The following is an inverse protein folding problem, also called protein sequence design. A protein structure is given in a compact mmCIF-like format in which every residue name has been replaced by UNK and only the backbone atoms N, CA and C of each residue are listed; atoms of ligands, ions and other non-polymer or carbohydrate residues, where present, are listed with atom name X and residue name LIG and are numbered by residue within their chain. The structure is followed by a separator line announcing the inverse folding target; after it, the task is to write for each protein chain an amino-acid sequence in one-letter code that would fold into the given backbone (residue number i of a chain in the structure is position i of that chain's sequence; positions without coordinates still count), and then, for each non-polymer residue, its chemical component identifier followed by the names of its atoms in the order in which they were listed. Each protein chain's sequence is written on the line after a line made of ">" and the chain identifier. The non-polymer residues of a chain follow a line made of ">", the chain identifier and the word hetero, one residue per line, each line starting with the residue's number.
data_IF_277085392781
#
_entry.id   IF_277085392781
#
_cell.length_a   1.000
_cell.length_b   1.000
_cell.length_c   1.000
_cell.angle_alpha   90.00
_cell.angle_beta   90.00
_cell.angle_gamma   90.00
#
_symmetry.space_group_name_H-M   'P 1'
#
loop_
_entity.id
_entity.type
_entity.pdbx_description
1 polymer ?
#
# COMPACT_ATOMS: atom_id res chain seq x y z
N UNK A 1 11.21 -19.37 -4.33
CA UNK A 1 11.07 -19.68 -3.09
C UNK A 1 10.63 -17.63 -2.59
N UNK A 2 11.49 -17.24 -2.48
CA UNK A 2 11.48 -15.64 -2.09
C UNK A 2 9.88 -15.21 -3.00
N UNK A 3 9.39 -15.64 -3.92
CA UNK A 3 8.43 -14.94 -4.23
C UNK A 3 6.83 -14.91 -3.71
N UNK A 4 6.93 -16.82 -2.99
CA UNK A 4 5.38 -16.53 -1.87
C UNK A 4 5.61 -15.98 -1.21
N UNK A 5 6.81 -15.56 -0.31
CA UNK A 5 6.89 -14.79 0.96
C UNK A 5 6.57 -13.26 0.52
N UNK A 6 6.76 -12.82 -0.47
CA UNK A 6 6.95 -11.13 -1.33
C UNK A 6 5.36 -11.15 -1.80
N UNK A 7 4.58 -11.96 -2.45
CA UNK A 7 2.91 -11.58 -2.69
C UNK A 7 2.25 -12.06 -1.26
N UNK A 8 2.55 -12.89 -0.40
CA UNK A 8 1.72 -12.61 0.78
C UNK A 8 2.15 -11.30 1.20
N UNK A 9 3.24 -10.52 1.78
CA UNK A 9 3.29 -9.26 2.23
C UNK A 9 2.76 -8.07 1.24
N UNK A 10 2.96 -8.05 0.02
CA UNK A 10 1.79 -7.43 -1.21
C UNK A 10 0.38 -7.20 -0.70
N UNK A 11 -0.19 -8.85 -0.29
CA UNK A 11 -1.47 -8.24 -0.02
C UNK A 11 -1.76 -8.11 0.66
N UNK A 12 -1.19 -8.40 1.94
CA UNK A 12 -1.12 -8.30 3.07
C UNK A 12 -1.48 -6.66 3.57
N UNK A 13 0.15 -6.45 2.71
CA UNK A 13 0.13 -4.17 2.90
C UNK A 13 -0.79 -3.19 2.29
N UNK A 14 -0.92 -4.49 0.78
CA UNK A 14 -2.35 -3.54 0.23
C UNK A 14 -3.24 -3.57 0.39
N UNK A 15 -3.87 -4.37 1.38
CA UNK A 15 -4.95 -4.72 2.36
C UNK A 15 -5.43 -3.22 3.89
N UNK A 16 -4.03 -3.37 4.29
CA UNK A 16 -3.64 -2.24 5.00
C UNK A 16 -3.39 -0.78 5.10
N UNK A 17 -3.10 -0.96 3.74
CA UNK A 17 -2.26 0.66 2.99
C UNK A 17 -3.70 1.37 2.36
N UNK A 18 -4.26 0.67 1.31
CA UNK A 18 -4.88 1.40 0.12
C UNK A 18 -6.08 2.07 0.60
N UNK A 19 -6.81 1.45 1.79
CA UNK A 19 -7.68 2.18 2.57
C UNK A 19 -7.55 2.93 3.06
N UNK A 20 -5.85 3.16 3.71
CA UNK A 20 -5.70 4.48 4.37
C UNK A 20 -5.57 5.74 3.62
N UNK A 21 -4.61 5.19 2.65
CA UNK A 21 -4.47 5.90 1.30
C UNK A 21 -5.46 6.87 0.74
N UNK A 22 -6.44 6.27 0.47
CA UNK A 22 -7.96 6.36 -0.21
C UNK A 22 -8.57 7.66 1.07
N UNK A 23 -8.54 7.18 1.95
CA UNK A 23 -9.25 8.31 3.39
C UNK A 23 -7.66 9.54 3.22
N UNK A 24 -6.87 9.29 3.47
CA UNK A 24 -5.65 10.06 3.92
C UNK A 24 -5.94 11.38 2.41
N UNK A 25 -5.97 11.05 1.07
CA UNK A 25 -6.25 11.59 -0.18
C UNK A 25 -7.55 12.58 0.30
N UNK A 26 -8.59 12.11 0.59
CA UNK A 26 -9.86 12.63 1.09
C UNK A 26 -9.29 14.04 2.13
N UNK A 27 -8.73 13.47 3.13
CA UNK A 27 -8.39 14.85 3.65
C UNK A 27 -7.12 15.34 2.98
N UNK A 28 -6.50 15.42 2.23
CA UNK A 28 -5.48 16.02 1.46
C UNK A 28 -6.67 17.54 0.33
N UNK A 29 -7.78 16.80 -0.26
CA UNK A 29 -8.78 17.31 -0.75
C UNK A 29 -9.47 18.15 -0.13
N UNK A 30 -9.89 17.84 0.82
CA UNK A 30 -10.57 18.75 1.43
C UNK A 30 -9.70 20.13 2.33
N UNK A 31 -8.57 19.57 2.35
CA UNK A 31 -7.17 20.88 2.66
C UNK A 31 -7.87 21.85 1.50
N UNK A 32 -7.13 21.19 0.56
CA UNK A 32 -6.96 21.81 -1.16
C UNK A 32 -7.92 22.92 -1.32
N UNK A 33 -9.08 21.66 -1.55
CA UNK A 33 -10.83 22.50 -1.66
C UNK A 33 -11.08 24.28 -0.90
N UNK A 34 -10.44 24.20 0.80
CA UNK A 34 -10.30 24.99 1.68
C UNK A 34 -9.54 26.25 1.28
N UNK A 35 -8.39 25.60 1.10
CA UNK A 35 -7.15 26.67 0.44
C UNK A 35 -7.61 27.43 -1.22
N UNK A 36 -8.08 26.39 -1.86
CA UNK A 36 -9.05 27.26 -3.00
C UNK A 36 -9.56 28.32 -2.85
N UNK A 37 -10.44 28.16 -1.90
CA UNK A 37 -11.66 29.16 -1.44
C UNK A 37 -10.98 29.87 -0.65
N UNK A 38 -10.06 30.28 0.09
CA UNK A 38 -9.39 31.28 0.78
C UNK A 38 -8.53 31.96 -0.47
N UNK A 39 -8.17 31.63 -1.52
CA UNK A 39 -7.28 32.17 -2.54
C UNK A 39 -8.80 33.27 -3.60
N UNK A 40 -9.85 32.19 -3.92
CA UNK A 40 -11.30 32.97 -4.58
C UNK A 40 -11.83 33.96 -3.54
N UNK A 41 -11.75 34.00 -2.32
CA UNK A 41 -11.92 35.01 -1.37
C UNK A 41 -11.02 36.38 -1.21
N UNK A 42 -9.53 36.03 -1.55
CA UNK A 42 -8.72 36.87 -1.40
C UNK A 42 -8.67 37.91 -3.45
N UNK A 43 -9.10 36.92 -4.10
CA UNK A 43 -8.96 37.40 -5.25
C UNK A 43 -10.63 38.40 -5.24
N UNK A 44 -10.94 38.33 -4.42
CA UNK A 44 -13.06 38.49 -4.52
C UNK A 44 -13.17 40.29 -3.49
N UNK A 45 -12.51 39.64 -2.37
CA UNK A 45 -12.24 41.23 -1.71
C UNK A 45 -11.21 41.92 -1.19
N UNK A 46 -9.94 41.87 -1.90
CA UNK A 46 -8.76 43.15 -2.31
C UNK A 46 -8.71 43.43 -3.35
N UNK A 47 -8.61 44.54 -3.62
CA UNK A 47 -8.14 45.52 -4.95
C UNK A 47 -6.70 45.17 -5.65
N UNK A 48 -6.64 43.96 -6.38
CA UNK A 48 -5.25 43.58 -6.60
C UNK A 48 -4.97 44.45 -7.89
N UNK A 49 -4.17 44.42 -8.18
CA UNK A 49 -3.03 44.76 -9.25
C UNK A 49 -2.68 43.97 -10.01
N UNK A 50 -2.51 44.32 -11.21
CA UNK A 50 -2.37 43.83 -12.62
C UNK A 50 -1.18 41.97 -11.40
N UNK A 51 -0.18 42.61 -11.34
CA UNK A 51 0.84 41.54 -10.68
C UNK A 51 0.18 40.56 -9.85
N UNK A 52 -0.17 40.99 -8.29
CA UNK A 52 -0.75 40.53 -7.29
C UNK A 52 -1.75 39.64 -8.11
N UNK A 53 -3.00 40.11 -9.10
CA UNK A 53 -3.44 39.20 -9.48
C UNK A 53 -3.09 38.01 -10.21
N UNK A 54 -1.83 38.19 -10.87
CA UNK A 54 -1.27 37.17 -11.97
C UNK A 54 -0.63 36.39 -10.82
N UNK A 55 -0.09 36.98 -10.00
CA UNK A 55 0.69 35.75 -8.60
C UNK A 55 -0.77 34.94 -8.00
N UNK A 56 -1.98 35.51 -7.39
CA UNK A 56 -2.82 34.63 -6.83
C UNK A 56 -3.46 33.94 -7.66
N UNK A 57 -3.47 33.97 -9.72
CA UNK A 57 -4.37 32.69 -10.51
C UNK A 57 -3.16 31.56 -10.52
N UNK A 58 -2.17 32.09 -10.63
CA UNK A 58 -1.20 31.04 -10.59
C UNK A 58 -0.35 29.80 -9.39
N UNK A 59 -1.41 30.50 -7.86
CA UNK A 59 -1.11 30.03 -6.86
C UNK A 59 -2.43 29.36 -7.03
N UNK A 60 -3.45 29.67 -7.39
CA UNK A 60 -4.73 28.92 -7.61
C UNK A 60 -4.38 28.00 -8.62
N UNK A 61 -3.80 28.03 -9.50
CA UNK A 61 -3.65 27.27 -10.44
C UNK A 61 -3.05 26.08 -10.27
N UNK A 62 -2.22 26.32 -9.26
CA UNK A 62 -1.58 25.30 -8.58
C UNK A 62 -2.16 24.33 -7.57
N UNK A 63 -2.40 25.31 -6.39
CA UNK A 63 -3.80 24.04 -5.67
C UNK A 63 -5.01 23.39 -6.82
N UNK A 64 -5.34 23.76 -7.84
CA UNK A 64 -6.22 23.29 -8.49
C UNK A 64 -5.88 21.85 -8.91
N UNK A 65 -4.36 21.90 -9.86
CA UNK A 65 -3.68 20.58 -10.23
C UNK A 65 -3.10 19.92 -8.82
N UNK A 66 -2.75 20.41 -8.03
CA UNK A 66 -2.75 19.48 -6.84
C UNK A 66 -3.74 18.81 -6.24
N UNK A 67 -4.52 19.48 -6.25
CA UNK A 67 -5.92 19.04 -5.86
C UNK A 67 -6.50 18.09 -6.53
N UNK A 68 -5.94 17.73 -8.32
CA UNK A 68 -6.89 17.16 -9.14
C UNK A 68 -6.16 15.68 -9.11
N UNK A 69 -4.63 15.72 -8.96
CA UNK A 69 -3.58 14.15 -8.75
C UNK A 69 -3.94 13.62 -7.55
N UNK A 70 -4.46 14.35 -6.47
CA UNK A 70 -5.47 12.75 -5.30
C UNK A 70 -6.84 12.96 -5.60
N UNK A 71 -7.83 13.68 -5.93
CA UNK A 71 -8.84 13.16 -7.05
C UNK A 71 -9.12 12.24 -7.89
N UNK A 72 -8.00 12.43 -9.31
CA UNK A 72 -8.15 11.34 -10.01
C UNK A 72 -7.30 10.20 -9.26
N UNK A 73 -6.26 9.94 -8.87
CA UNK A 73 -5.94 8.97 -7.72
C UNK A 73 -7.32 8.30 -6.92
N UNK A 74 -7.99 8.96 -6.04
CA UNK A 74 -8.88 8.68 -5.44
C UNK A 74 -10.52 7.90 -6.57
N UNK A 75 -10.33 8.27 -7.60
CA UNK A 75 -11.03 7.99 -8.54
C UNK A 75 -10.67 6.31 -8.28
N UNK A 76 -9.92 6.01 -9.02
CA UNK A 76 -8.96 4.40 -8.89
C UNK A 76 -9.00 3.84 -7.71
N UNK A 77 -8.54 4.37 -6.73
CA UNK A 77 -8.78 3.64 -5.53
C UNK A 77 -10.74 3.42 -5.02
N UNK A 78 -11.23 3.90 -5.23
CA UNK A 78 -12.46 4.02 -4.90
C UNK A 78 -13.28 2.57 -5.51
N UNK A 79 -12.59 2.06 -6.31
CA UNK A 79 -13.25 1.09 -6.43
C UNK A 79 -12.39 -0.46 -5.82
N UNK A 80 -11.41 -0.44 -5.67
CA UNK A 80 -10.66 -1.19 -4.94
C UNK A 80 -10.46 -1.12 -3.26
N UNK A 81 -10.67 0.06 -3.09
CA UNK A 81 -10.80 0.31 -1.44
C UNK A 81 -12.07 -0.64 -0.93
N UNK A 82 -13.15 -0.60 -0.84
CA UNK A 82 -14.05 -1.19 -0.19
C UNK A 82 -13.82 -2.72 -0.07
N UNK A 83 -13.35 -3.61 -0.90
CA UNK A 83 -13.01 -4.69 -1.00
C UNK A 83 -11.51 -5.21 -0.15
N UNK A 84 -10.71 -4.63 -0.10
CA UNK A 84 -9.74 -4.73 0.69
C UNK A 84 -10.07 -4.08 2.19
N UNK A 85 -10.81 -3.31 2.79
CA UNK A 85 -11.25 -2.91 3.54
C UNK A 85 -12.11 -4.20 4.24
N UNK A 86 -12.97 -4.94 3.62
CA UNK A 86 -13.80 -5.72 3.78
C UNK A 86 -13.00 -6.98 4.46
N UNK A 87 -11.24 -7.05 3.51
CA UNK A 87 -10.53 -8.07 3.86
C UNK A 87 -9.68 -7.76 5.09
N UNK A 88 -9.96 -6.15 6.02
CA UNK A 88 -9.19 -5.96 7.29
C UNK A 88 -8.89 -7.37 8.26
N UNK A 89 -10.00 -8.00 8.23
CA UNK A 89 -9.88 -9.28 9.41
C UNK A 89 -8.75 -10.38 8.60
N UNK A 90 -8.67 -10.44 7.99
CA UNK A 90 -7.63 -11.61 7.03
C UNK A 90 -6.39 -10.85 7.55
N UNK A 91 -5.83 -9.57 7.72
CA UNK A 91 -4.81 -9.60 8.17
C UNK A 91 -3.79 -10.62 8.83
N UNK A 92 -4.45 -10.44 9.93
CA UNK A 92 -4.30 -11.78 10.81
C UNK A 92 -3.57 -13.02 10.45
N UNK A 93 -4.67 -13.62 9.54
CA UNK A 93 -4.31 -15.07 8.46
C UNK A 93 -3.29 -15.15 7.57
N UNK A 94 -3.06 -13.83 7.17
CA UNK A 94 -1.90 -13.43 6.30
C UNK A 94 -0.62 -13.33 7.09
N UNK A 95 -0.57 -12.95 8.36
CA UNK A 95 0.36 -12.97 9.15
C UNK A 95 1.13 -14.16 9.73
N UNK A 96 -0.09 -15.28 9.97
CA UNK A 96 0.05 -16.43 10.31
C UNK A 96 0.76 -17.25 9.13
N UNK A 97 0.30 -17.11 8.08
CA UNK A 97 0.35 -18.34 6.73
C UNK A 97 1.78 -17.56 6.10
N UNK A 98 2.40 -16.39 6.60
CA UNK A 98 3.98 -16.09 6.75
C UNK A 98 4.75 -16.72 7.24
N UNK A 99 4.03 -16.95 8.44
CA UNK A 99 5.10 -17.69 9.49
C UNK A 99 5.44 -19.00 9.44
N UNK A 100 4.22 -19.42 8.98
CA UNK A 100 4.31 -20.61 8.45
C UNK A 100 4.58 -21.45 7.10
N UNK A 101 4.64 -20.08 5.96
CA UNK A 101 6.04 -20.04 5.10
C UNK A 101 7.41 -20.08 5.56
N UNK A 102 7.33 -19.06 6.05
CA UNK A 102 9.09 -19.03 6.57
C UNK A 102 9.18 -19.89 7.22
N UNK A 103 8.41 -20.83 7.90
CA UNK A 103 8.92 -22.31 8.63
C UNK A 103 9.05 -23.18 7.63
N UNK A 104 8.35 -23.34 7.18
CA UNK A 104 8.29 -24.25 6.22
C UNK A 104 9.51 -24.42 5.54
N UNK A 105 9.78 -23.10 4.66
CA UNK A 105 11.22 -22.80 3.87
C UNK A 105 12.54 -23.40 4.75
N UNK A 106 12.57 -23.12 5.99
CA UNK A 106 14.04 -23.29 6.38
C UNK A 106 13.96 -24.80 7.06
N UNK A 107 12.73 -25.35 7.16
CA UNK A 107 12.39 -27.36 7.44
C UNK A 107 13.05 -27.67 5.91
N UNK A 108 12.60 -26.73 4.78
CA UNK A 108 13.39 -27.82 3.27
C UNK A 108 14.56 -27.11 3.59
N UNK A 109 15.26 -26.09 3.52
CA UNK A 109 16.86 -25.89 3.61
C UNK A 109 17.55 -27.39 4.03
N UNK A 110 17.12 -27.63 5.67
CA UNK A 110 17.65 -28.65 6.51
C UNK A 110 17.25 -29.83 6.41
N UNK A 111 15.99 -30.45 4.95
CA UNK A 111 15.74 -31.56 5.14
C UNK A 111 16.79 -32.46 4.94
N UNK A 112 16.52 -33.30 5.97
CA UNK A 112 17.72 -34.63 6.14
C UNK A 112 16.22 -35.73 5.87
N UNK A 113 16.80 -36.93 4.77
CA UNK A 113 15.62 -38.16 4.86
C UNK A 113 16.19 -39.32 5.68
N UNK A 114 15.48 -39.65 6.15
CA UNK A 114 15.46 -40.60 7.29
C UNK A 114 15.03 -42.11 6.46
N UNK A 115 15.88 -42.76 6.40
CA UNK A 115 15.20 -44.13 5.15
C UNK A 115 14.50 -44.71 5.96
N UNK A 116 13.29 -45.40 5.68
CA UNK A 116 12.14 -45.60 6.40
C UNK A 116 11.84 -47.57 7.09
N UNK A 117 12.47 -47.80 5.10
CA UNK A 117 11.88 -49.18 5.33
C UNK A 117 13.14 -49.68 4.96
N UNK A 118 14.30 -49.42 3.63
CA UNK A 118 15.63 -50.17 3.65
C UNK A 118 16.66 -49.32 4.56
N UNK A 119 16.97 -49.72 5.44
CA UNK A 119 17.48 -49.49 6.39
C UNK A 119 19.43 -48.90 6.40
N UNK A 120 19.45 -50.31 5.29
CA UNK A 120 20.87 -50.58 4.44
C UNK A 120 21.03 -48.96 3.52
N UNK A 121 20.08 -48.15 3.26
CA UNK A 121 20.14 -46.81 2.29
C UNK A 121 20.86 -45.59 3.08
N UNK A 122 20.42 -45.67 4.37
CA UNK A 122 20.19 -44.73 5.21
C UNK A 122 21.71 -44.17 5.40
N UNK A 123 22.70 -44.53 5.44
CA UNK A 123 24.03 -44.17 6.04
C UNK A 123 24.43 -43.92 4.37
N UNK A 124 23.93 -44.13 2.77
CA UNK A 124 24.76 -43.97 1.84
C UNK A 124 23.65 -42.67 1.39
N UNK A 125 22.78 -42.38 1.99
CA UNK A 125 21.74 -41.23 1.40
C UNK A 125 22.08 -39.92 2.38
N UNK A 126 22.23 -40.27 3.99
CA UNK A 126 22.48 -39.49 4.44
C UNK A 126 24.43 -38.60 4.97
N UNK A 127 24.74 -40.06 4.30
CA UNK A 127 26.37 -39.55 4.37
C UNK A 127 27.07 -39.35 5.74
N UNK A 128 26.71 -40.67 6.58
CA UNK A 128 27.22 -39.99 8.23
C UNK A 128 28.90 -41.05 7.79
N UNK A 129 29.70 -40.83 7.34
CA UNK A 129 31.00 -41.64 7.92
C UNK A 129 31.31 -41.67 9.03
#
# INVERSE_FOLDING_TARGET
>A
MQDIEQIIITIRDAIRDIPKRYSDNLEQINKLEKEENDLLHYIELVNLNAVEGFKAYKELQKVRKERRVYKDENELLRHIQPVLKNMKGQIRHLDDALGCVRQTEKNLENRIYRVRVRKDLDKVINGVK
#
